data_IF_640112968304
#
_entry.id   IF_640112968304
#
_cell.length_a   1.000
_cell.length_b   1.000
_cell.length_c   1.000
_cell.angle_alpha   90.00
_cell.angle_beta   90.00
_cell.angle_gamma   90.00
#
_symmetry.space_group_name_H-M   'P 1'
#
loop_
_entity.id
_entity.type
_entity.pdbx_description
1 polymer ?
#
# COMPACT_ATOMS: atom_id res chain seq x y z
N UNK A 1 -18.49 13.70 9.10
CA UNK A 1 -18.01 12.82 9.68
C UNK A 1 -17.16 11.90 9.00
N UNK A 2 -15.79 11.96 8.51
CA UNK A 2 -14.67 11.42 7.80
C UNK A 2 -14.88 9.98 8.50
N UNK A 3 -15.38 9.12 7.20
CA UNK A 3 -15.22 7.43 7.24
C UNK A 3 -13.89 7.28 6.84
N UNK A 4 -13.20 6.98 8.00
CA UNK A 4 -11.78 6.29 7.37
C UNK A 4 -11.89 5.16 7.47
N UNK A 5 -10.94 4.25 6.57
CA UNK A 5 -11.16 2.78 7.22
C UNK A 5 -9.61 2.29 7.14
N UNK A 6 -9.78 1.53 7.47
CA UNK A 6 -8.07 0.42 8.06
C UNK A 6 -8.81 -0.35 6.87
N UNK A 7 -7.53 -0.73 5.55
CA UNK A 7 -7.55 -0.91 4.67
C UNK A 7 -6.05 -2.06 4.32
N UNK A 8 -6.41 -3.39 4.17
CA UNK A 8 -4.85 -4.08 4.21
C UNK A 8 -5.08 -4.89 2.85
N UNK A 9 -4.02 -4.72 1.88
CA UNK A 9 -3.69 -4.97 0.26
C UNK A 9 -2.94 -6.21 0.73
N UNK A 10 -3.28 -7.28 0.36
CA UNK A 10 -2.46 -8.23 0.32
C UNK A 10 -1.91 -8.76 -0.89
N UNK A 11 -0.65 -8.35 -1.12
CA UNK A 11 -0.24 -8.68 -3.00
C UNK A 11 0.44 -7.19 -3.52
N UNK A 12 1.40 -6.86 -3.63
CA UNK A 12 1.92 -5.90 -4.01
C UNK A 12 2.31 -5.93 -5.56
N UNK A 13 1.57 -6.14 -6.26
CA UNK A 13 1.72 -6.21 -7.99
C UNK A 13 1.46 -5.18 -8.35
N UNK A 14 0.94 -5.17 -9.63
CA UNK A 14 0.90 -3.67 -10.07
C UNK A 14 -0.28 -3.15 -9.78
N UNK A 15 -1.11 -3.81 -9.86
CA UNK A 15 -2.92 -3.48 -9.29
C UNK A 15 -2.57 -3.37 -7.47
N UNK A 16 -2.24 -3.98 -6.72
CA UNK A 16 -2.49 -3.95 -5.56
C UNK A 16 -1.69 -2.72 -5.29
N UNK A 17 -0.26 -2.46 -5.99
CA UNK A 17 0.40 -1.14 -5.50
C UNK A 17 -0.50 0.27 -6.13
N UNK A 18 -0.79 -0.12 -7.01
CA UNK A 18 -1.51 1.36 -7.50
C UNK A 18 -2.61 1.53 -6.50
N UNK A 19 -3.57 0.33 -6.44
CA UNK A 19 -4.87 0.72 -5.41
C UNK A 19 -4.42 0.77 -4.22
N UNK A 20 -3.32 0.46 -3.49
CA UNK A 20 -3.11 1.08 -2.19
C UNK A 20 -2.28 1.94 -2.11
N UNK A 21 -1.94 3.03 -2.80
CA UNK A 21 -1.41 4.41 -3.26
C UNK A 21 -2.50 5.33 -3.15
N UNK A 22 -3.69 4.90 -4.25
CA UNK A 22 -5.08 5.70 -4.07
C UNK A 22 -5.60 5.28 -3.01
N UNK A 23 -6.11 4.22 -2.37
CA UNK A 23 -6.59 4.07 -1.38
C UNK A 23 -6.03 5.02 -0.03
N UNK A 24 -4.72 4.83 0.09
CA UNK A 24 -3.91 5.84 0.82
C UNK A 24 -4.12 7.28 1.48
N UNK A 25 -4.65 7.83 0.32
CA UNK A 25 -5.01 9.09 0.18
C UNK A 25 -5.77 9.78 0.94
N UNK A 26 -7.13 8.76 1.44
CA UNK A 26 -8.25 8.80 2.18
C UNK A 26 -8.33 8.01 3.25
N UNK A 27 -7.78 7.11 3.44
CA UNK A 27 -7.77 5.68 4.25
C UNK A 27 -6.53 5.54 4.91
N UNK A 28 -6.48 4.30 6.08
CA UNK A 28 -5.44 4.08 6.84
C UNK A 28 -4.91 2.76 5.58
N UNK A 29 -3.91 2.41 5.28
CA UNK A 29 -3.57 1.49 4.06
C UNK A 29 -2.62 0.69 4.80
N UNK A 30 -2.78 -0.73 5.34
CA UNK A 30 -1.12 -1.65 5.15
C UNK A 30 -1.14 -2.38 3.97
N UNK A 31 0.32 -2.38 3.77
CA UNK A 31 0.58 -3.27 2.67
C UNK A 31 1.62 -4.25 2.77
N UNK A 32 0.75 -5.37 2.53
CA UNK A 32 1.92 -6.59 2.76
C UNK A 32 2.03 -7.22 1.44
N UNK A 33 3.33 -8.32 0.97
CA UNK A 33 3.53 -8.72 0.38
C UNK A 33 3.99 -10.10 0.64
N UNK A 34 4.36 -11.03 0.21
CA UNK A 34 5.35 -12.17 0.36
C UNK A 34 7.07 -12.47 -0.20
N UNK A 35 7.30 -11.19 -0.76
CA UNK A 35 8.26 -10.95 -1.34
C UNK A 35 8.83 -9.87 -0.48
N UNK A 36 9.70 -9.92 0.46
CA UNK A 36 10.48 -9.41 0.97
C UNK A 36 11.61 -8.01 0.15
N UNK A 37 12.05 -8.94 -0.92
CA UNK A 37 12.72 -8.04 -1.88
C UNK A 37 12.29 -6.46 -2.31
N UNK A 38 11.11 -7.06 -2.72
CA UNK A 38 10.14 -6.50 -3.39
C UNK A 38 9.81 -5.25 -2.93
N UNK A 39 9.54 -5.64 -1.09
CA UNK A 39 9.07 -4.75 -0.16
C UNK A 39 10.04 -3.43 0.14
N UNK A 40 11.78 -4.54 0.66
CA UNK A 40 12.71 -3.36 0.33
C UNK A 40 12.68 -1.93 -0.37
N UNK A 41 12.57 -2.67 -1.99
CA UNK A 41 12.63 -2.07 -3.11
C UNK A 41 11.71 -0.42 -2.69
N UNK A 42 10.63 -1.26 -2.30
CA UNK A 42 9.33 -0.33 -2.55
C UNK A 42 9.83 0.87 -1.22
N UNK A 43 10.18 0.54 -0.04
CA UNK A 43 10.20 1.20 1.10
C UNK A 43 11.84 2.05 0.98
N UNK A 44 12.55 1.59 -0.28
CA UNK A 44 13.76 2.91 -0.61
C UNK A 44 13.07 4.19 -1.35
N UNK A 45 12.17 3.50 -2.59
CA UNK A 45 11.68 4.86 -3.29
C UNK A 45 10.85 5.22 -1.77
N UNK A 46 10.65 6.77 -1.44
CA UNK A 46 10.03 7.52 -1.16
C UNK A 46 9.08 7.63 -1.95
N UNK A 47 7.84 7.42 -1.96
CA UNK A 47 6.63 7.67 -2.60
C UNK A 47 6.37 8.94 -1.87
N UNK A 48 6.24 10.26 -2.63
CA UNK A 48 6.50 11.48 -1.48
C UNK A 48 5.20 11.69 -2.18
#
# INVERSE_FOLDING_TARGET
MSNEKNILVAGLGYVGLANALLLSQHNHVFAYDIDQEKLNKLKQKKVR
#
